data_IF_441841807237
#
_entry.id   IF_441841807237
#
_cell.length_a   1.000
_cell.length_b   1.000
_cell.length_c   1.000
_cell.angle_alpha   90.00
_cell.angle_beta   90.00
_cell.angle_gamma   90.00
#
_symmetry.space_group_name_H-M   'P 1'
#
loop_
_entity.id
_entity.type
_entity.pdbx_description
1 polymer ?
#
# COMPACT_ATOMS: atom_id res chain seq x y z
N UNK A 1 2.33 10.14 11.67
CA UNK A 1 1.68 9.19 12.75
C UNK A 1 1.37 8.04 12.09
N UNK A 2 0.97 8.01 10.69
CA UNK A 2 -0.04 6.52 10.08
C UNK A 2 1.62 5.46 9.64
N UNK A 3 2.38 5.52 10.20
CA UNK A 3 3.42 5.01 9.30
C UNK A 3 3.69 4.31 10.65
N UNK A 4 3.99 4.30 11.45
CA UNK A 4 4.48 4.19 12.97
C UNK A 4 3.09 3.12 13.86
N UNK A 5 1.91 3.88 13.30
CA UNK A 5 0.63 3.22 13.81
C UNK A 5 0.58 1.29 12.46
N UNK A 6 1.05 1.70 11.65
CA UNK A 6 0.89 1.21 10.22
C UNK A 6 1.99 -0.56 11.26
N UNK A 7 3.21 0.43 11.42
CA UNK A 7 3.69 -0.86 11.73
C UNK A 7 3.71 -1.65 13.06
N UNK A 8 2.98 -0.85 14.09
CA UNK A 8 2.57 -1.61 15.61
C UNK A 8 1.32 -2.42 14.85
N UNK A 9 0.23 -2.27 13.74
CA UNK A 9 -0.93 -3.09 13.52
C UNK A 9 -0.01 -4.29 12.82
N UNK A 10 1.10 -4.41 12.33
CA UNK A 10 1.57 -5.20 11.49
C UNK A 10 2.26 -6.87 12.40
N UNK A 11 2.74 -6.19 13.54
CA UNK A 11 2.80 -7.46 14.73
C UNK A 11 1.69 -7.71 15.44
N UNK A 12 0.34 -7.15 14.60
CA UNK A 12 -1.06 -8.49 14.90
C UNK A 12 -0.74 -10.07 14.62
N UNK A 13 0.14 -9.68 13.32
CA UNK A 13 -0.15 -11.41 13.07
C UNK A 13 0.75 -12.25 14.10
N UNK A 14 1.07 -11.52 15.48
CA UNK A 14 1.59 -12.76 16.37
C UNK A 14 0.26 -13.20 17.02
N UNK A 15 -1.38 -12.62 16.68
CA UNK A 15 -2.29 -13.44 16.49
C UNK A 15 -2.86 -14.43 15.55
N UNK A 16 -1.76 -14.70 14.92
CA UNK A 16 -2.46 -15.68 13.93
C UNK A 16 -3.68 -15.18 13.06
N UNK A 17 -3.57 -13.76 12.99
CA UNK A 17 -4.46 -12.75 12.32
C UNK A 17 -3.45 -12.64 10.33
N UNK A 18 -3.49 -12.86 9.71
CA UNK A 18 -3.28 -12.75 8.11
C UNK A 18 -3.00 -11.12 8.04
N UNK A 19 -2.34 -10.74 8.02
CA UNK A 19 -1.44 -8.89 8.19
C UNK A 19 0.00 -8.87 7.53
N UNK A 20 -0.22 -7.58 6.66
CA UNK A 20 0.88 -6.72 6.40
C UNK A 20 2.05 -6.93 7.21
N UNK A 21 3.24 -8.06 7.35
CA UNK A 21 4.19 -7.91 7.84
C UNK A 21 5.18 -6.26 7.34
N UNK A 22 5.43 -5.65 8.52
CA UNK A 22 6.85 -4.82 8.94
C UNK A 22 8.14 -5.16 8.88
N UNK A 23 9.07 -5.08 8.58
CA UNK A 23 10.26 -5.60 8.77
C UNK A 23 11.27 -4.59 9.61
N UNK A 24 10.91 -3.49 8.61
CA UNK A 24 11.25 -2.26 9.25
C UNK A 24 11.52 -0.88 8.98
N UNK A 25 11.49 0.15 9.91
CA UNK A 25 10.99 1.45 9.38
C UNK A 25 12.30 2.54 9.42
N UNK A 26 12.42 3.54 8.68
CA UNK A 26 13.28 4.41 8.68
C UNK A 26 12.50 5.96 8.04
N UNK A 27 13.06 6.64 9.18
CA UNK A 27 12.64 7.92 9.26
C UNK A 27 13.74 8.97 8.85
N UNK A 28 12.89 9.79 7.96
CA UNK A 28 14.15 10.73 7.10
C UNK A 28 13.86 12.07 7.83
N UNK A 29 14.94 12.64 7.95
CA UNK A 29 14.78 14.08 7.79
C UNK A 29 14.03 15.14 7.08
N UNK A 30 13.58 14.71 5.67
CA UNK A 30 12.73 15.03 5.14
C UNK A 30 11.15 15.46 5.70
N UNK A 31 10.70 16.64 5.81
CA UNK A 31 9.44 16.93 6.21
C UNK A 31 8.16 17.16 5.03
N UNK A 32 7.43 16.30 5.17
CA UNK A 32 6.12 16.10 3.58
C UNK A 32 5.19 17.39 4.47
N UNK A 33 4.83 17.70 3.62
CA UNK A 33 3.57 19.34 3.58
C UNK A 33 2.14 18.46 3.19
N UNK A 34 1.76 17.59 4.55
CA UNK A 34 0.95 17.44 5.29
C UNK A 34 -0.39 18.55 5.87
N UNK A 35 -1.36 18.39 6.21
CA UNK A 35 -2.06 19.50 7.12
C UNK A 35 -0.81 19.74 8.40
N UNK A 36 -0.36 19.49 9.21
CA UNK A 36 0.62 19.95 9.79
C UNK A 36 2.13 19.05 9.64
N UNK A 37 3.52 19.94 9.55
CA UNK A 37 4.30 19.55 8.73
C UNK A 37 4.72 17.98 9.70
N UNK A 38 5.45 16.51 8.88
CA UNK A 38 5.32 15.09 9.77
C UNK A 38 7.03 15.02 8.94
N UNK A 39 7.52 14.29 9.65
CA UNK A 39 8.60 13.69 9.15
C UNK A 39 8.34 12.26 8.14
N UNK A 40 9.05 12.12 6.67
CA UNK A 40 8.64 11.27 5.75
C UNK A 40 9.16 10.06 6.85
N UNK A 41 8.46 8.74 6.77
CA UNK A 41 9.02 7.69 7.12
C UNK A 41 8.73 6.64 5.90
N UNK A 42 9.51 6.11 5.80
CA UNK A 42 9.59 4.30 4.97
C UNK A 42 10.01 3.29 5.46
N UNK A 43 8.67 2.36 4.92
CA UNK A 43 8.67 1.14 5.61
C UNK A 43 8.88 -0.21 4.77
N UNK A 44 9.77 -1.62 5.12
CA UNK A 44 10.13 -2.39 4.41
C UNK A 44 8.95 -3.15 4.57
N UNK A 45 8.01 -4.05 3.91
CA UNK A 45 7.11 -4.66 3.89
C UNK A 45 6.71 -5.64 3.60
N UNK A 46 6.94 -7.33 4.03
CA UNK A 46 7.22 -8.16 3.90
C UNK A 46 5.69 -8.96 3.82
N UNK A 47 5.52 -9.70 2.25
CA UNK A 47 4.24 -10.41 1.34
C UNK A 47 4.39 -11.14 0.39
N UNK A 48 3.51 -11.74 0.38
CA UNK A 48 3.25 -12.61 -0.24
C UNK A 48 3.10 -12.17 -2.28
N UNK A 49 1.94 -11.71 -2.44
CA UNK A 49 1.85 -10.78 -2.98
C UNK A 49 0.94 -9.02 -2.92
N UNK A 50 0.88 -8.42 -3.61
CA UNK A 50 0.69 -7.00 -3.47
C UNK A 50 -0.87 -6.91 -4.32
N UNK A 51 -1.35 -8.10 -5.24
CA UNK A 51 -1.96 -7.90 -6.10
C UNK A 51 -3.39 -7.56 -5.04
N UNK A 52 -4.40 -6.74 -6.00
CA UNK A 52 -5.57 -6.16 -4.86
C UNK A 52 -6.53 -6.75 -6.27
N UNK A 53 -7.98 -7.15 -5.73
CA UNK A 53 -9.18 -7.22 -6.31
C UNK A 53 -9.09 -5.40 -7.74
N UNK A 54 -8.61 -4.32 -6.98
CA UNK A 54 -8.36 -3.17 -7.87
C UNK A 54 -8.01 -3.17 -9.04
N UNK A 55 -6.95 -4.39 -9.34
CA UNK A 55 -5.72 -4.64 -10.28
C UNK A 55 -6.43 -5.33 -11.28
N UNK A 56 -7.11 -6.27 -11.05
CA UNK A 56 -8.84 -7.02 -12.09
C UNK A 56 -9.31 -6.17 -12.55
N UNK A 57 -10.35 -5.85 -11.87
CA UNK A 57 -10.77 -4.44 -11.91
C UNK A 57 -10.53 -3.69 -13.26
N UNK A 58 -9.40 -3.18 -13.09
CA UNK A 58 -8.57 -2.12 -13.51
C UNK A 58 -8.38 -2.52 -15.27
N UNK A 59 -7.79 -4.16 -15.05
CA UNK A 59 -7.82 -4.61 -16.32
C UNK A 59 -9.03 -5.01 -16.97
N UNK A 60 -9.32 -5.23 -16.31
CA UNK A 60 -11.19 -5.72 -16.91
C UNK A 60 -11.58 -4.25 -17.91
N UNK A 61 -11.88 -3.09 -16.88
CA UNK A 61 -11.96 -1.54 -17.64
C UNK A 61 -11.13 -1.19 -18.53
N UNK A 62 -9.64 -1.83 -18.98
CA UNK A 62 -9.01 -1.38 -20.13
C UNK A 62 -9.34 -2.35 -21.32
N UNK A 63 -9.75 -3.73 -20.68
CA UNK A 63 -9.76 -4.23 -21.95
C UNK A 63 -11.36 -3.78 -22.53
N UNK A 64 -12.43 -3.17 -21.76
CA UNK A 64 -13.84 -2.77 -22.53
C UNK A 64 -13.61 -1.90 -22.91
N UNK A 65 -12.37 -0.64 -22.47
CA UNK A 65 -12.77 0.42 -23.10
C UNK A 65 -11.57 0.21 -24.51
N UNK A 66 -10.89 -1.18 -24.50
CA UNK A 66 -10.31 -1.55 -25.93
C UNK A 66 -10.90 -1.83 -27.08
N UNK A 67 -11.61 -2.77 -26.52
CA UNK A 67 -12.73 -3.59 -27.23
C UNK A 67 -13.68 -2.33 -28.00
N UNK A 68 -14.21 -1.29 -26.73
CA UNK A 68 -14.69 -0.41 -27.62
C UNK A 68 -14.60 0.67 -28.28
N UNK A 69 -12.65 1.03 -28.72
CA UNK A 69 -12.03 2.04 -29.78
C UNK A 69 -12.16 0.83 -31.24
N UNK A 70 -12.24 -0.83 -30.63
CA UNK A 70 -11.99 -1.25 -31.80
C UNK A 70 -12.99 -1.75 -32.82
N UNK A 71 -14.06 -1.34 -32.09
CA UNK A 71 -15.59 -1.48 -32.27
C UNK A 71 -16.43 0.10 -33.14
N UNK A 72 -15.44 1.09 -33.67
CA UNK A 72 -15.50 2.07 -34.11
C UNK A 72 -14.27 2.17 -35.64
#
# INVERSE_FOLDING_TARGET
MNAVIEALRSHISHLDIPAILILSAVSAVVLLSRYRPERKIRTKRSLRSTVTFANFERRKKLNDLFSKRVRK
#
